data_IF_417272829663
#
_entry.id   IF_417272829663
#
_cell.length_a   1.000
_cell.length_b   1.000
_cell.length_c   1.000
_cell.angle_alpha   90.00
_cell.angle_beta   90.00
_cell.angle_gamma   90.00
#
_symmetry.space_group_name_H-M   'P 1'
#
loop_
_entity.id
_entity.type
_entity.pdbx_description
1 polymer ?
#
# COMPACT_ATOMS: atom_id res chain seq x y z
N UNK A 1 -18.56 -3.36 33.98
CA UNK A 1 -17.77 -4.01 33.43
C UNK A 1 -17.25 -3.80 32.25
N UNK A 2 -16.26 -2.72 31.45
CA UNK A 2 -16.27 -2.91 30.45
C UNK A 2 -15.91 -4.49 29.88
N UNK A 3 -17.12 -4.09 28.34
CA UNK A 3 -17.05 -5.07 27.40
C UNK A 3 -15.88 -6.00 27.16
N UNK A 4 -15.30 -7.24 26.89
CA UNK A 4 -14.19 -7.03 26.14
C UNK A 4 -13.80 -6.98 24.55
N UNK A 5 -13.11 -6.84 23.91
CA UNK A 5 -13.09 -6.53 22.90
C UNK A 5 -13.83 -7.58 21.58
N UNK A 6 -13.78 -8.59 21.94
CA UNK A 6 -14.40 -9.09 21.55
C UNK A 6 -15.86 -9.68 21.60
N UNK A 7 -16.31 -8.75 22.71
CA UNK A 7 -17.84 -8.91 22.70
C UNK A 7 -18.23 -7.09 22.29
N UNK A 8 -17.24 -6.08 22.08
CA UNK A 8 -17.94 -5.13 21.73
C UNK A 8 -18.01 -5.05 20.08
N UNK A 9 -17.00 -5.89 19.61
CA UNK A 9 -16.98 -6.32 18.10
C UNK A 9 -18.40 -6.60 17.75
N UNK A 10 -18.14 -8.36 18.33
CA UNK A 10 -19.80 -8.59 18.13
C UNK A 10 -21.03 -8.05 18.09
N UNK A 11 -21.17 -7.53 19.45
CA UNK A 11 -22.25 -6.13 19.76
C UNK A 11 -22.41 -5.37 18.42
N UNK A 12 -21.28 -5.10 17.22
CA UNK A 12 -21.95 -4.08 16.05
C UNK A 12 -22.92 -5.04 15.34
N UNK A 13 -23.14 -5.98 15.06
CA UNK A 13 -23.86 -6.78 14.52
C UNK A 13 -23.38 -6.90 12.86
N UNK A 14 -24.23 -8.17 12.17
CA UNK A 14 -23.60 -8.63 10.85
C UNK A 14 -23.71 -7.50 9.85
N UNK A 15 -22.53 -7.63 9.55
CA UNK A 15 -22.21 -6.32 8.01
C UNK A 15 -22.13 -4.93 8.64
N UNK A 16 -21.91 -5.03 9.88
CA UNK A 16 -21.19 -3.78 10.34
C UNK A 16 -19.56 -3.00 9.50
N UNK A 17 -19.37 -3.99 9.76
CA UNK A 17 -17.57 -3.87 9.36
C UNK A 17 -17.30 -3.80 7.67
N UNK A 18 -18.64 -4.04 6.78
CA UNK A 18 -18.46 -4.02 5.24
C UNK A 18 -18.40 -2.47 5.04
N UNK A 19 -18.72 -1.53 6.03
CA UNK A 19 -18.34 0.04 5.50
C UNK A 19 -18.85 0.53 3.89
N UNK A 20 -20.32 -0.42 3.42
CA UNK A 20 -20.52 -0.59 1.93
C UNK A 20 -20.85 0.83 1.39
N UNK A 21 -20.85 2.32 2.11
CA UNK A 21 -21.56 3.05 1.57
C UNK A 21 -20.00 4.13 2.20
N UNK A 22 -19.13 3.66 2.23
CA UNK A 22 -17.70 4.79 2.36
C UNK A 22 -16.95 4.37 1.80
N UNK A 23 -16.29 5.64 0.95
CA UNK A 23 -15.32 5.44 -0.10
C UNK A 23 -14.13 6.76 0.37
N UNK A 24 -12.73 6.37 0.66
CA UNK A 24 -11.76 7.26 1.08
C UNK A 24 -11.89 8.38 0.66
N UNK A 25 -11.59 9.56 1.79
CA UNK A 25 -12.04 10.73 1.43
C UNK A 25 -10.83 11.80 2.19
N UNK A 26 -10.72 12.98 2.24
CA UNK A 26 -9.89 14.04 2.61
C UNK A 26 -8.48 13.53 2.25
N UNK A 27 -7.50 13.03 3.47
CA UNK A 27 -6.10 12.77 3.31
C UNK A 27 -6.39 11.34 2.49
N UNK A 28 -7.22 10.44 2.62
CA UNK A 28 -7.00 9.38 1.99
C UNK A 28 -7.42 9.53 0.19
N UNK A 29 -7.72 10.43 -0.13
CA UNK A 29 -7.67 11.17 -2.16
C UNK A 29 -6.64 11.64 -2.20
N UNK A 30 -5.39 11.94 -1.79
CA UNK A 30 -4.94 12.76 -2.31
C UNK A 30 -3.62 11.68 -3.34
N UNK A 31 -3.74 10.51 -3.58
CA UNK A 31 -3.19 9.99 -4.05
C UNK A 31 -3.69 8.63 -4.44
N UNK A 32 -4.10 8.22 -5.28
CA UNK A 32 -4.55 6.83 -5.63
C UNK A 32 -3.60 5.68 -5.40
N UNK A 33 -3.88 4.36 -4.85
CA UNK A 33 -3.29 3.16 -4.67
C UNK A 33 -4.20 2.12 -4.52
N UNK A 34 -3.36 1.15 -4.88
CA UNK A 34 -4.37 -0.38 -5.33
C UNK A 34 -4.56 -0.67 -4.43
N UNK A 35 -5.83 -1.37 -3.86
CA UNK A 35 -6.16 -2.27 -2.82
C UNK A 35 -5.65 -1.37 -1.38
N UNK A 36 -6.27 -1.16 -1.42
CA UNK A 36 -6.05 -0.08 0.10
C UNK A 36 -7.08 -0.65 1.19
N UNK A 37 -6.93 -0.84 2.61
CA UNK A 37 -8.08 -1.25 3.45
C UNK A 37 -8.56 0.25 3.88
N UNK A 38 -9.79 -0.14 4.19
CA UNK A 38 -11.03 1.06 4.19
C UNK A 38 -10.98 2.05 5.63
N UNK A 39 -10.17 3.65 5.64
CA UNK A 39 -9.77 3.89 6.96
C UNK A 39 -10.26 3.71 7.84
N UNK A 40 -12.00 4.26 7.94
CA UNK A 40 -12.53 4.46 9.20
C UNK A 40 -12.94 3.15 10.14
N UNK A 41 -12.81 1.81 8.97
CA UNK A 41 -12.44 0.85 9.85
C UNK A 41 -11.24 0.54 10.67
N UNK A 42 -10.19 0.67 9.95
CA UNK A 42 -8.56 0.95 10.83
C UNK A 42 -8.69 1.68 11.95
N UNK A 43 -9.25 3.20 11.63
CA UNK A 43 -9.70 4.02 13.31
C UNK A 43 -10.50 3.50 13.41
N UNK A 44 -11.55 2.86 14.02
CA UNK A 44 -12.71 2.14 14.59
C UNK A 44 -11.70 1.02 15.71
N UNK A 45 -11.30 0.23 14.73
CA UNK A 45 -10.63 -0.88 15.65
C UNK A 45 -9.42 -0.62 16.21
N UNK A 46 -8.17 0.20 15.79
CA UNK A 46 -7.34 0.79 16.88
C UNK A 46 -7.90 1.42 18.16
N UNK A 47 -8.54 2.24 17.83
CA UNK A 47 -9.50 2.95 19.13
C UNK A 47 -9.99 1.95 20.44
N UNK A 48 -11.17 0.89 19.46
CA UNK A 48 -11.53 -0.10 20.43
C UNK A 48 -10.18 -0.96 20.65
N UNK A 49 -9.46 -1.33 19.93
CA UNK A 49 -7.98 -1.93 20.99
C UNK A 49 -7.21 -1.06 22.18
N UNK A 50 -7.30 0.55 21.51
CA UNK A 50 -6.24 1.46 22.67
C UNK A 50 -7.00 1.60 23.96
N UNK A 51 -8.90 1.75 23.39
CA UNK A 51 -9.73 2.02 24.63
C UNK A 51 -9.39 0.31 25.75
N UNK A 52 -9.05 -0.48 25.80
CA UNK A 52 -9.00 -1.48 26.21
C UNK A 52 -7.41 -1.96 26.98
N UNK A 53 -6.28 -0.91 25.98
CA UNK A 53 -5.03 -0.78 26.76
C UNK A 53 -4.41 0.38 26.41
N UNK A 54 -4.76 1.28 27.31
CA UNK A 54 -4.08 2.62 26.65
C UNK A 54 -2.47 3.17 27.16
N UNK A 55 -1.73 1.79 27.52
CA UNK A 55 -0.05 1.57 27.33
C UNK A 55 0.49 1.54 25.89
N UNK A 56 -0.25 0.99 24.97
CA UNK A 56 -0.32 1.29 23.50
C UNK A 56 0.27 2.38 22.67
N UNK A 57 1.57 2.74 22.74
CA UNK A 57 2.37 4.07 22.15
C UNK A 57 2.60 4.42 20.65
N UNK A 58 2.71 2.96 20.21
CA UNK A 58 3.38 2.83 18.64
C UNK A 58 2.31 1.97 18.39
N UNK A 59 2.26 2.01 16.30
CA UNK A 59 1.44 1.24 15.71
C UNK A 59 2.84 0.62 14.66
N UNK A 60 3.03 -0.10 14.23
CA UNK A 60 3.25 -0.97 13.10
C UNK A 60 2.74 -1.14 12.21
N UNK A 61 3.04 -1.53 10.67
CA UNK A 61 2.17 -1.85 9.46
C UNK A 61 3.55 -1.83 8.32
N UNK A 62 4.24 -3.34 8.24
CA UNK A 62 5.16 -3.83 7.48
C UNK A 62 4.84 -4.28 6.24
N UNK A 63 3.62 -3.43 5.97
CA UNK A 63 3.23 -3.62 4.03
C UNK A 63 2.42 -2.75 3.92
N UNK A 64 2.60 -1.20 4.67
CA UNK A 64 1.93 -0.19 4.66
C UNK A 64 1.10 0.06 4.11
N UNK A 65 1.83 0.27 2.14
CA UNK A 65 1.28 0.45 1.08
C UNK A 65 1.02 2.00 1.34
N UNK A 66 -0.28 2.73 0.72
CA UNK A 66 -0.46 4.26 0.94
C UNK A 66 -0.32 5.00 2.42
N UNK A 67 -0.71 4.20 3.30
CA UNK A 67 -0.27 4.47 4.53
C UNK A 67 -1.61 4.67 5.84
N UNK A 68 -2.67 3.55 5.01
CA UNK A 68 -3.96 3.62 5.86
C UNK A 68 -3.75 3.78 7.02
N UNK A 69 -3.28 2.89 7.31
CA UNK A 69 -3.10 2.24 8.79
C UNK A 69 -1.82 3.41 9.74
N UNK A 70 -1.47 3.96 9.48
CA UNK A 70 -0.05 4.60 9.44
C UNK A 70 -1.00 5.85 9.65
N UNK A 71 -1.63 6.58 9.15
CA UNK A 71 -2.83 8.07 9.38
C UNK A 71 -3.45 7.71 10.40
N UNK A 72 -4.24 6.84 10.32
CA UNK A 72 -5.53 6.11 11.42
C UNK A 72 -5.13 5.78 12.32
N UNK A 73 -3.88 5.65 12.60
CA UNK A 73 -2.91 5.11 13.89
C UNK A 73 -2.64 6.64 14.78
N UNK A 74 -1.90 7.25 13.57
CA UNK A 74 -1.56 9.12 14.18
C UNK A 74 -2.75 9.75 14.46
N UNK A 75 -4.17 9.65 14.23
CA UNK A 75 -4.74 10.48 14.74
C UNK A 75 -5.25 9.39 15.59
N UNK A 76 -5.06 8.26 16.09
CA UNK A 76 -5.47 7.72 17.08
C UNK A 76 -4.09 7.78 18.15
N UNK A 77 -3.68 9.16 18.65
CA UNK A 77 -2.18 9.49 18.84
C UNK A 77 -1.39 8.29 19.28
N UNK A 78 -0.82 7.48 18.18
CA UNK A 78 0.08 6.46 18.20
C UNK A 78 1.20 6.90 16.98
N UNK A 79 2.48 6.21 18.02
CA UNK A 79 3.48 6.93 16.83
C UNK A 79 3.92 5.67 15.59
N UNK A 80 3.63 6.34 14.44
CA UNK A 80 3.57 5.15 13.23
C UNK A 80 5.10 4.87 13.35
N UNK A 81 5.26 3.13 12.37
CA UNK A 81 6.29 3.00 12.00
C UNK A 81 5.91 2.01 10.73
N UNK A 82 6.42 2.56 9.33
CA UNK A 82 6.25 1.93 8.62
C UNK A 82 7.26 0.83 7.83
N UNK A 83 6.97 0.05 6.83
CA UNK A 83 8.17 -0.76 6.10
C UNK A 83 7.06 -0.85 4.63
N UNK A 84 7.70 -0.83 3.56
CA UNK A 84 7.27 -1.11 2.36
C UNK A 84 8.11 -1.41 0.90
N UNK A 85 7.92 -1.85 0.17
CA UNK A 85 9.42 -2.37 -0.87
C UNK A 85 8.75 -1.01 -1.80
N UNK A 86 7.94 -0.65 -1.87
CA UNK A 86 7.51 -0.06 -3.00
C UNK A 86 7.76 2.15 -2.50
N UNK A 87 8.63 2.44 -3.37
CA UNK A 87 8.98 4.36 -2.63
C UNK A 87 8.49 4.82 -3.37
N UNK A 88 6.93 4.76 -4.42
CA UNK A 88 6.04 5.45 -4.24
C UNK A 88 4.82 5.58 -3.03
N UNK A 89 4.77 4.24 -3.05
CA UNK A 89 3.89 4.04 -1.61
C UNK A 89 4.40 4.42 -0.23
N UNK A 90 6.00 4.91 0.07
CA UNK A 90 6.83 5.26 0.97
C UNK A 90 6.37 6.45 0.88
N UNK A 91 6.65 7.17 -0.47
CA UNK A 91 6.71 8.80 -0.43
C UNK A 91 4.90 9.28 -0.28
N UNK A 92 3.88 8.21 -0.82
CA UNK A 92 2.31 8.91 -0.46
C UNK A 92 2.74 8.61 1.43
N UNK A 93 2.83 8.05 1.94
CA UNK A 93 2.72 7.79 3.27
C UNK A 93 3.58 8.95 3.56
N UNK A 94 4.63 8.97 3.19
CA UNK A 94 5.43 10.43 3.94
C UNK A 94 4.56 11.33 4.40
N UNK A 95 4.30 11.85 2.95
CA UNK A 95 3.66 13.14 2.62
C UNK A 95 2.07 13.26 3.53
N UNK A 96 1.65 12.24 3.89
CA UNK A 96 0.25 12.11 4.32
C UNK A 96 0.87 12.27 5.72
N UNK A 97 1.88 11.54 6.31
CA UNK A 97 2.34 11.55 7.68
C UNK A 97 2.67 13.41 7.71
N UNK A 98 4.16 13.66 7.61
CA UNK A 98 4.83 15.07 7.78
C UNK A 98 4.06 16.12 7.73
N UNK A 99 2.70 16.22 6.48
CA UNK A 99 1.79 17.39 5.94
C UNK A 99 3.05 18.62 5.32
N UNK A 100 2.11 19.39 5.41
CA UNK A 100 2.65 20.31 4.68
C UNK A 100 2.36 21.93 5.42
N UNK A 101 3.78 23.02 5.48
CA UNK A 101 3.60 24.11 5.88
C UNK A 101 2.68 25.24 5.03
N UNK A 102 1.19 25.28 5.93
CA UNK A 102 -0.36 25.50 5.26
C UNK A 102 -0.05 27.66 4.66
N UNK A 103 0.82 28.12 5.34
CA UNK A 103 1.17 29.26 5.06
C UNK A 103 2.03 29.57 3.96
N UNK A 104 3.40 29.10 4.00
CA UNK A 104 4.45 28.52 2.84
C UNK A 104 3.54 28.13 1.64
N UNK A 105 2.25 27.08 1.77
CA UNK A 105 2.46 26.06 0.30
C UNK A 105 1.41 27.00 -0.54
N UNK A 106 0.78 28.36 0.20
CA UNK A 106 0.24 29.32 -1.08
C UNK A 106 0.98 30.16 -1.77
N UNK A 107 1.95 30.51 -1.26
CA UNK A 107 3.31 31.40 -1.96
C UNK A 107 3.87 30.47 -2.62
N UNK A 108 4.13 29.20 -2.52
CA UNK A 108 4.83 28.24 -3.44
C UNK A 108 4.02 27.69 -4.43
N UNK A 109 2.71 27.52 -4.40
CA UNK A 109 1.75 27.27 -5.17
C UNK A 109 1.40 28.17 -6.12
N UNK A 110 1.65 29.50 -5.91
CA UNK A 110 1.59 30.84 -7.01
C UNK A 110 2.60 30.95 -7.64
N UNK A 111 3.84 30.86 -6.97
CA UNK A 111 5.28 30.52 -7.74
C UNK A 111 5.02 29.51 -8.76
N UNK A 112 4.66 28.17 -8.52
CA UNK A 112 4.09 27.56 -9.86
C UNK A 112 3.60 27.64 -10.92
N UNK A 113 2.23 28.57 -10.24
CA UNK A 113 1.09 28.84 -11.54
C UNK A 113 1.55 29.86 -12.32
N UNK A 114 3.29 30.72 -12.11
CA UNK A 114 3.22 31.92 -12.56
C UNK A 114 4.12 30.95 -13.59
N UNK A 115 4.99 30.27 -13.40
CA UNK A 115 5.85 29.43 -14.06
C UNK A 115 5.42 28.80 -15.28
N UNK A 116 4.24 28.08 -14.76
CA UNK A 116 3.53 27.22 -15.39
C UNK A 116 2.84 27.78 -16.52
N UNK A 117 2.19 28.92 -16.42
CA UNK A 117 1.54 29.98 -17.54
C UNK A 117 2.35 30.92 -18.26
N UNK A 118 4.41 30.86 -17.90
CA UNK A 118 4.78 31.54 -18.74
C UNK A 118 5.08 30.52 -19.62
N UNK A 119 5.08 31.42 -21.47
CA UNK A 119 5.46 30.65 -22.06
C UNK A 119 6.92 30.36 -22.66
N UNK A 120 7.38 31.78 -22.19
CA UNK A 120 9.64 32.01 -22.35
C UNK A 120 9.40 30.93 -20.93
N UNK A 121 9.41 30.58 -20.12
CA UNK A 121 10.13 30.04 -19.45
C UNK A 121 10.78 28.64 -19.51
N UNK A 122 11.93 28.73 -19.47
CA UNK A 122 12.78 27.79 -20.41
C UNK A 122 12.40 26.42 -19.37
N UNK A 123 12.80 25.52 -19.59
CA UNK A 123 12.66 24.17 -19.36
C UNK A 123 13.55 22.79 -20.39
N UNK A 124 14.10 21.78 -19.64
CA UNK A 124 14.80 21.20 -20.15
C UNK A 124 13.20 19.68 -20.24
N UNK A 125 13.37 19.39 -21.59
CA UNK A 125 12.62 18.01 -21.30
C UNK A 125 13.14 16.67 -20.96
N UNK A 126 12.76 16.25 -20.03
CA UNK A 126 12.65 14.79 -19.37
C UNK A 126 12.41 13.72 -20.33
N UNK A 127 13.64 13.01 -20.06
CA UNK A 127 13.74 11.29 -20.68
C UNK A 127 13.92 10.21 -19.56
N UNK A 128 12.98 9.18 -19.79
CA UNK A 128 13.98 7.62 -19.63
C UNK A 128 13.19 7.01 -20.36
N UNK A 129 13.84 5.36 -20.38
CA UNK A 129 13.50 4.20 -21.31
C UNK A 129 12.10 4.35 -21.64
N UNK A 130 11.86 4.27 -22.93
CA UNK A 130 10.58 4.28 -23.50
C UNK A 130 9.21 4.97 -23.30
N UNK A 131 10.25 6.74 -22.60
CA UNK A 131 9.02 7.41 -21.84
C UNK A 131 8.12 7.63 -23.33
N UNK A 132 8.22 8.08 -24.83
CA UNK A 132 7.57 7.91 -26.08
C UNK A 132 6.13 6.50 -26.00
N UNK A 133 6.48 5.42 -25.69
CA UNK A 133 5.90 4.51 -25.46
C UNK A 133 4.20 4.86 -24.92
N UNK A 134 4.89 5.56 -23.30
CA UNK A 134 3.86 5.69 -22.22
C UNK A 134 3.27 7.16 -22.26
N UNK A 135 4.15 8.30 -22.86
CA UNK A 135 2.97 9.40 -22.86
C UNK A 135 3.36 9.78 -24.20
N UNK A 136 2.50 10.94 -25.01
CA UNK A 136 2.65 11.60 -25.94
C UNK A 136 3.27 12.38 -25.46
N UNK A 137 3.86 12.98 -27.21
CA UNK A 137 4.85 14.37 -27.16
C UNK A 137 4.27 15.11 -26.05
N UNK A 138 3.56 16.04 -26.82
CA UNK A 138 3.04 16.85 -25.97
C UNK A 138 2.54 16.77 -24.45
N UNK A 139 2.51 15.75 -24.15
CA UNK A 139 1.96 15.45 -22.76
C UNK A 139 3.51 15.28 -21.79
N UNK A 140 4.78 14.95 -22.27
CA UNK A 140 5.85 14.64 -22.30
C UNK A 140 6.36 15.96 -21.90
N UNK A 141 6.20 16.95 -23.21
CA UNK A 141 6.82 18.00 -22.57
C UNK A 141 5.87 18.78 -21.38
N UNK A 142 4.77 18.93 -21.65
CA UNK A 142 3.97 19.36 -20.71
C UNK A 142 4.26 18.81 -18.57
N UNK A 143 4.55 17.77 -19.01
CA UNK A 143 5.37 17.00 -17.82
C UNK A 143 5.93 17.18 -17.27
N UNK A 144 7.47 17.60 -18.49
CA UNK A 144 8.74 18.09 -18.01
C UNK A 144 8.58 19.69 -17.78
N UNK A 145 7.92 20.26 -17.92
CA UNK A 145 7.62 21.65 -17.66
C UNK A 145 6.94 21.58 -16.27
N UNK A 146 6.62 20.91 -15.76
CA UNK A 146 5.94 20.59 -14.14
C UNK A 146 7.02 20.23 -13.47
N UNK A 147 7.66 19.32 -14.20
CA UNK A 147 8.78 18.67 -13.14
C UNK A 147 9.72 19.58 -13.23
N UNK A 148 10.13 20.48 -13.78
CA UNK A 148 10.87 21.50 -13.89
C UNK A 148 10.54 22.68 -12.58
N UNK A 149 9.29 23.20 -12.36
CA UNK A 149 8.62 23.94 -11.65
C UNK A 149 8.52 23.18 -10.22
N UNK A 150 8.14 21.88 -10.44
CA UNK A 150 8.75 21.20 -8.86
C UNK A 150 10.03 21.60 -8.64
N UNK A 151 11.21 21.01 -9.15
CA UNK A 151 12.76 20.59 -8.88
C UNK A 151 13.05 22.03 -8.43
N UNK A 152 12.78 23.13 -9.29
CA UNK A 152 12.73 24.32 -8.31
C UNK A 152 12.59 25.04 -7.09
N UNK A 153 11.24 24.62 -6.47
CA UNK A 153 10.84 24.69 -5.36
C UNK A 153 12.02 23.81 -4.08
N UNK A 154 12.18 24.56 -2.98
CA UNK A 154 13.29 25.21 -2.40
C UNK A 154 13.56 23.74 -1.26
N UNK A 155 12.27 24.12 -1.04
CA UNK A 155 11.93 23.01 0.44
C UNK A 155 11.25 21.49 -0.33
N UNK A 156 12.25 20.51 0.40
CA UNK A 156 11.72 19.10 -0.19
C UNK A 156 11.02 18.58 0.09
N UNK A 157 10.03 18.66 1.36
CA UNK A 157 8.51 18.57 2.44
C UNK A 157 7.39 19.08 1.10
N UNK A 158 7.94 20.50 0.44
CA UNK A 158 6.49 20.69 -0.90
C UNK A 158 7.03 20.41 -1.98
N UNK A 159 8.01 19.82 -2.23
CA UNK A 159 8.64 19.11 -4.07
C UNK A 159 7.73 17.77 -3.48
N UNK A 160 7.86 17.07 -2.56
CA UNK A 160 7.28 15.68 -2.21
C UNK A 160 6.14 15.93 -2.41
N UNK A 161 4.94 17.07 -1.45
CA UNK A 161 4.01 17.00 -2.07
C UNK A 161 3.49 17.14 -3.52
N UNK A 162 3.68 18.05 -3.64
CA UNK A 162 3.76 18.22 -5.53
C UNK A 162 4.13 16.98 -6.87
N UNK A 163 5.01 16.25 -6.36
CA UNK A 163 4.96 15.00 -6.88
C UNK A 163 3.96 13.88 -6.33
N UNK A 164 3.06 13.93 -5.05
CA UNK A 164 2.00 13.03 -5.06
C UNK A 164 1.09 13.92 -5.76
N UNK A 165 0.77 14.89 -5.39
CA UNK A 165 -0.51 15.61 -6.74
C UNK A 165 0.03 15.08 -7.69
N UNK A 166 0.91 14.97 -8.85
CA UNK A 166 1.39 14.44 -9.71
C UNK A 166 1.10 12.96 -10.28
N UNK A 167 1.35 12.16 -8.99
CA UNK A 167 0.93 10.65 -9.23
C UNK A 167 -0.41 10.15 -10.51
N UNK A 168 -1.52 11.25 -9.86
CA UNK A 168 -3.04 10.69 -10.50
C UNK A 168 -2.69 11.07 -11.66
N UNK A 169 -2.12 12.35 -12.27
CA UNK A 169 -2.48 13.14 -13.35
C UNK A 169 -1.61 12.24 -14.23
N UNK A 170 -0.20 12.27 -14.26
CA UNK A 170 0.65 11.00 -14.43
C UNK A 170 0.06 9.57 -15.20
N UNK A 171 -0.82 9.25 -13.75
CA UNK A 171 -1.78 7.69 -15.03
C UNK A 171 -2.86 8.10 -15.48
N UNK A 172 -3.46 9.32 -15.40
CA UNK A 172 -4.70 9.99 -15.84
C UNK A 172 -4.17 10.23 -17.08
N UNK A 173 -3.09 10.68 -18.01
CA UNK A 173 -2.52 11.09 -19.22
C UNK A 173 -1.39 10.18 -19.19
N UNK A 174 -1.86 9.18 -18.92
CA UNK A 174 -0.81 7.75 -19.78
C UNK A 174 -1.59 7.13 -20.75
N UNK A 175 -0.38 6.70 -21.80
CA UNK A 175 -1.15 5.68 -22.27
C UNK A 175 -1.67 4.01 -22.50
N UNK A 176 -1.28 4.05 -20.78
CA UNK A 176 -1.83 3.13 -20.40
C UNK A 176 -2.78 2.36 -19.59
N UNK A 177 -3.85 1.91 -19.90
CA UNK A 177 -5.26 1.17 -19.74
C UNK A 177 -5.28 1.52 -17.91
N UNK A 178 -6.74 2.05 -17.86
CA UNK A 178 -6.98 2.69 -16.56
C UNK A 178 -7.88 1.78 -15.51
N UNK A 179 -8.55 0.41 -16.14
CA UNK A 179 -8.84 -0.47 -16.02
C UNK A 179 -8.06 -1.72 -15.39
N UNK A 180 -6.77 -1.60 -15.20
CA UNK A 180 -6.04 -2.68 -14.76
C UNK A 180 -5.02 -1.99 -14.14
N UNK A 181 -4.11 -2.35 -13.04
CA UNK A 181 -3.05 -2.46 -12.77
C UNK A 181 -1.92 -2.77 -13.27
N UNK A 182 -1.61 -3.61 -14.63
CA UNK A 182 -0.66 -3.78 -15.17
C UNK A 182 -0.57 -2.79 -16.32
N UNK A 183 0.90 -2.67 -16.89
CA UNK A 183 1.06 -1.73 -17.78
C UNK A 183 0.64 -2.27 -19.02
N UNK A 184 -0.31 -1.84 -19.50
CA UNK A 184 -1.14 -2.17 -20.86
C UNK A 184 -1.18 -0.84 -21.69
N UNK A 185 -1.04 -0.98 -23.01
CA UNK A 185 -1.17 0.28 -23.72
C UNK A 185 -2.66 0.28 -24.57
N UNK A 186 -3.11 1.65 -24.53
CA UNK A 186 -4.82 1.85 -24.76
C UNK A 186 -4.68 1.94 -26.80
N UNK A 187 -5.91 1.60 -27.27
CA UNK A 187 -6.23 1.69 -28.73
C UNK A 187 -5.48 2.76 -28.97
N UNK A 188 -4.78 2.94 -29.85
CA UNK A 188 -4.18 4.42 -30.58
C UNK A 188 -5.49 5.31 -30.65
N UNK A 189 -6.37 5.04 -31.43
CA UNK A 189 -7.78 6.32 -31.26
C UNK A 189 -8.25 6.69 -30.34
N UNK A 190 -7.96 5.95 -28.82
CA UNK A 190 -8.16 5.83 -27.29
C UNK A 190 -6.95 7.12 -27.16
N UNK A 191 -5.91 7.14 -27.48
CA UNK A 191 -4.39 8.23 -26.79
C UNK A 191 -4.67 9.32 -28.07
N UNK A 192 -5.51 9.22 -29.20
CA UNK A 192 -5.10 10.59 -29.69
C UNK A 192 -6.40 10.83 -29.16
N UNK A 193 -7.56 10.62 -28.92
CA UNK A 193 -8.88 11.38 -28.66
C UNK A 193 -8.47 11.97 -26.74
N UNK A 194 -7.19 11.84 -26.20
CA UNK A 194 -6.80 12.49 -25.06
C UNK A 194 -6.56 13.81 -25.04
N UNK A 195 -7.60 15.21 -24.36
CA UNK A 195 -7.01 16.65 -24.74
C UNK A 195 -5.94 16.83 -23.54
N UNK A 196 -4.86 17.50 -23.67
CA UNK A 196 -3.98 18.14 -22.90
C UNK A 196 -4.75 19.37 -21.54
N UNK A 197 -5.13 18.85 -20.63
CA UNK A 197 -5.50 19.31 -19.51
C UNK A 197 -4.84 19.81 -18.46
N UNK A 198 -3.33 18.98 -18.63
CA UNK A 198 -2.80 18.41 -17.48
C UNK A 198 -1.82 19.28 -16.88
N UNK A 199 -1.88 21.01 -16.80
CA UNK A 199 -1.22 21.89 -16.15
C UNK A 199 -2.22 22.52 -15.47
N UNK A 200 -3.95 22.45 -16.11
CA UNK A 200 -4.74 23.12 -15.24
C UNK A 200 -5.26 21.77 -14.12
N UNK A 201 -5.18 20.40 -14.09
CA UNK A 201 -5.15 19.60 -13.28
C UNK A 201 -4.43 19.66 -12.42
N UNK A 202 -3.33 19.97 -12.53
CA UNK A 202 -1.68 19.84 -11.25
C UNK A 202 -2.61 20.85 -10.97
N UNK A 203 -2.69 22.33 -11.22
CA UNK A 203 -2.88 23.51 -10.79
C UNK A 203 -3.97 23.49 -9.62
N UNK A 204 -5.11 22.47 -10.12
CA UNK A 204 -6.14 22.11 -9.34
C UNK A 204 -6.18 21.36 -8.33
N UNK A 205 -4.75 19.95 -8.79
CA UNK A 205 -4.76 19.73 -7.19
C UNK A 205 -3.73 19.68 -6.24
N UNK A 206 -2.82 20.94 -6.41
CA UNK A 206 -2.26 21.21 -5.21
C UNK A 206 -2.62 22.42 -4.53
N UNK A 207 -3.76 23.21 -5.08
CA UNK A 207 -4.65 23.94 -4.56
C UNK A 207 -6.05 23.54 -3.60
N UNK A 208 -6.07 22.07 -3.73
CA UNK A 208 -7.05 21.34 -3.53
C UNK A 208 -6.24 20.65 -1.98
N UNK A 209 -5.77 19.49 -2.27
CA UNK A 209 -5.63 18.49 -1.89
C UNK A 209 -4.72 18.73 -0.26
N UNK A 210 -3.75 20.40 -0.13
CA UNK A 210 -2.81 20.24 0.69
C UNK A 210 -3.93 20.72 1.98
N UNK A 211 -5.24 21.39 1.65
CA UNK A 211 -6.00 21.21 2.58
C UNK A 211 -6.17 20.10 3.66
N UNK A 212 -6.15 18.81 3.44
CA UNK A 212 -6.17 17.70 3.90
C UNK A 212 -4.98 16.95 4.66
N UNK A 213 -4.03 18.24 4.38
CA UNK A 213 -2.71 17.16 4.96
C UNK A 213 -2.72 17.98 6.52
N UNK A 214 -1.75 17.21 7.40
CA UNK A 214 -1.66 18.22 8.40
C UNK A 214 -0.86 19.31 8.59
N UNK A 215 -0.57 20.08 9.74
CA UNK A 215 0.48 21.09 9.29
C UNK A 215 1.58 20.56 9.66
N UNK A 216 3.00 20.71 8.64
CA UNK A 216 4.48 20.45 8.67
C UNK A 216 5.01 20.61 9.92
N UNK A 217 5.70 20.06 10.51
CA UNK A 217 6.76 20.35 11.83
C UNK A 217 7.78 19.60 11.48
N UNK A 218 8.88 20.72 11.92
CA UNK A 218 10.38 20.01 11.54
C UNK A 218 10.90 19.17 12.61
N UNK A 219 10.09 19.10 14.12
CA UNK A 219 10.37 17.91 15.00
C UNK A 219 9.37 16.79 14.71
N UNK A 220 8.82 16.67 13.93
CA UNK A 220 7.91 15.32 13.56
C UNK A 220 8.65 14.07 13.13
N UNK A 221 9.34 13.18 14.04
CA UNK A 221 9.74 12.11 13.58
C UNK A 221 8.84 11.18 12.62
N UNK A 222 9.72 10.58 11.37
CA UNK A 222 8.76 9.94 10.80
C UNK A 222 9.71 8.24 10.99
N UNK A 223 9.24 7.38 10.90
CA UNK A 223 10.02 6.31 10.83
C UNK A 223 9.09 5.36 9.88
N UNK A 224 9.37 5.78 8.60
CA UNK A 224 9.27 4.62 7.43
C UNK A 224 10.55 4.56 6.28
N UNK A 225 10.57 2.62 6.52
CA UNK A 225 11.68 2.29 5.54
C UNK A 225 11.31 1.61 4.62
N UNK A 226 11.91 1.75 3.27
CA UNK A 226 11.96 1.24 1.92
C UNK A 226 13.06 -0.11 1.83
N UNK A 227 12.60 -1.12 2.08
CA UNK A 227 13.05 -2.36 1.47
C UNK A 227 11.79 -4.12 1.84
N UNK A 228 12.71 -5.13 1.80
CA UNK A 228 11.70 -6.15 1.84
C UNK A 228 11.62 -6.55 4.00
N UNK A 229 10.40 -6.71 4.23
CA UNK A 229 9.77 -6.44 5.66
C UNK A 229 10.37 -7.73 6.47
N UNK A 230 10.68 -8.77 5.71
CA UNK A 230 11.67 -9.29 6.55
C UNK A 230 12.73 -9.33 6.96
N UNK A 231 13.34 -8.46 5.81
CA UNK A 231 14.77 -8.07 6.28
C UNK A 231 15.20 -6.91 7.18
N UNK A 232 14.16 -6.00 7.11
CA UNK A 232 13.93 -4.98 8.04
C UNK A 232 13.69 -5.05 9.80
N UNK A 233 12.19 -6.44 9.03
CA UNK A 233 11.95 -6.26 11.06
C UNK A 233 13.08 -7.68 11.36
N UNK A 234 13.84 -8.03 10.99
CA UNK A 234 15.00 -8.96 11.42
C UNK A 234 16.06 -7.80 12.63
N UNK A 235 16.34 -6.68 12.01
CA UNK A 235 16.60 -5.43 12.79
C UNK A 235 16.36 -4.98 13.43
N UNK A 236 14.87 -5.22 13.42
CA UNK A 236 14.12 -4.45 14.65
C UNK A 236 14.53 -5.25 15.93
N UNK A 237 14.85 -3.97 16.87
CA UNK A 237 14.41 -5.11 18.73
C UNK A 237 13.37 -6.23 18.82
N UNK A 238 13.52 -6.98 19.65
CA UNK A 238 12.53 -7.62 20.14
C UNK A 238 11.61 -6.72 20.85
N UNK A 239 10.27 -7.32 21.13
CA UNK A 239 9.22 -6.57 22.02
C UNK A 239 9.59 -4.95 22.08
N UNK A 240 9.39 -4.21 21.10
CA UNK A 240 9.72 -3.26 21.04
C UNK A 240 8.11 -2.51 20.10
N UNK A 241 7.54 -3.22 19.60
CA UNK A 241 6.12 -2.46 18.86
C UNK A 241 4.82 -3.23 20.02
N UNK A 242 4.22 -2.05 20.04
CA UNK A 242 2.92 -2.56 20.89
C UNK A 242 1.67 -2.65 19.98
N UNK A 243 1.36 -2.27 19.33
CA UNK A 243 0.31 -2.72 17.91
C UNK A 243 0.64 -2.67 16.48
N UNK A 244 0.62 -3.83 16.17
CA UNK A 244 0.74 -4.19 14.64
C UNK A 244 -0.79 -4.67 13.84
N UNK A 245 -1.00 -3.46 12.83
CA UNK A 245 -1.98 -3.33 12.23
C UNK A 245 -1.82 -3.52 10.72
N UNK A 246 -1.76 -4.94 9.76
CA UNK A 246 -1.69 -4.88 8.41
C UNK A 246 -2.52 -5.70 7.61
N UNK A 247 -2.17 -5.14 5.95
CA UNK A 247 -3.11 -6.22 5.04
C UNK A 247 -1.61 -6.54 4.59
N UNK A 248 -0.99 -7.98 4.39
CA UNK A 248 0.02 -8.67 3.60
C UNK A 248 -0.58 -8.59 2.59
N UNK A 249 0.48 -9.05 1.44
CA UNK A 249 0.11 -9.38 0.19
C UNK A 249 -0.68 -10.88 0.38
N UNK A 250 -1.82 -11.64 -0.46
CA UNK A 250 -2.26 -11.82 -0.27
C UNK A 250 -1.73 -14.00 -1.79
N UNK A 251 -1.03 -13.17 -1.85
CA UNK A 251 -0.25 -14.01 -3.47
C UNK A 251 0.90 -13.45 -4.03
N UNK A 252 1.68 -14.28 -4.73
CA UNK A 252 2.64 -13.92 -5.71
C UNK A 252 1.82 -12.55 -6.56
N UNK A 253 2.62 -11.36 -6.91
CA UNK A 253 2.23 -10.59 -7.87
C UNK A 253 1.66 -11.19 -9.17
N UNK A 254 2.43 -11.63 -9.85
CA UNK A 254 1.86 -12.46 -10.94
C UNK A 254 0.40 -12.91 -11.54
N UNK A 255 -0.12 -13.18 -10.02
CA UNK A 255 -1.54 -13.82 -9.96
C UNK A 255 -2.42 -12.72 -8.92
N UNK A 256 -1.95 -11.62 -8.61
CA UNK A 256 -2.48 -10.60 -7.57
C UNK A 256 -2.09 -9.33 -8.62
N UNK A 257 -2.54 -8.23 -7.60
CA UNK A 257 -2.56 -7.01 -8.07
C UNK A 257 -0.54 -6.42 -8.28
N UNK A 258 -0.30 -6.37 -9.19
CA UNK A 258 1.14 -6.00 -9.72
C UNK A 258 1.55 -4.31 -8.83
N UNK A 259 1.53 -4.34 -7.66
CA UNK A 259 1.99 -3.17 -7.26
C UNK A 259 3.18 -2.19 -8.07
N UNK A 260 3.96 -3.09 -7.75
CA UNK A 260 5.87 -2.60 -8.72
C UNK A 260 4.99 -1.75 -10.12
N UNK A 261 4.70 -2.57 -11.17
CA UNK A 261 3.86 -2.04 -12.51
C UNK A 261 2.78 -0.85 -12.21
N UNK A 262 2.35 -0.54 -11.10
CA UNK A 262 1.04 0.46 -10.88
C UNK A 262 2.01 1.59 -10.62
N UNK A 263 3.17 1.68 -10.23
CA UNK A 263 4.20 2.43 -9.52
C UNK A 263 5.46 3.11 -10.44
N UNK A 264 6.05 1.99 -11.47
CA UNK A 264 6.75 2.66 -11.81
C UNK A 264 7.01 3.93 -12.75
N UNK A 265 5.84 4.17 -13.60
CA UNK A 265 5.64 5.40 -14.50
C UNK A 265 5.84 6.23 -13.42
N UNK A 266 4.70 6.70 -12.53
CA UNK A 266 5.29 8.05 -11.43
C UNK A 266 6.58 7.86 -10.85
N UNK A 267 7.30 6.98 -10.52
CA UNK A 267 8.88 7.03 -10.04
C UNK A 267 10.07 7.18 -11.29
N UNK A 268 9.25 7.01 -12.49
CA UNK A 268 10.19 7.39 -13.31
C UNK A 268 10.45 8.92 -13.83
N UNK A 269 9.01 9.87 -13.28
CA UNK A 269 8.99 11.40 -13.19
C UNK A 269 9.58 11.81 -12.39
N UNK A 270 9.30 11.12 -11.24
CA UNK A 270 9.93 11.75 -9.62
C UNK A 270 11.30 11.90 -9.48
N UNK A 271 11.57 13.22 -9.17
CA UNK A 271 13.43 13.33 -8.59
C UNK A 271 14.09 12.41 -7.51
N UNK A 272 15.32 11.51 -7.82
CA UNK A 272 15.41 10.78 -7.48
C UNK A 272 15.98 11.38 -5.74
N UNK A 273 16.29 12.71 -5.77
CA UNK A 273 16.41 13.09 -4.30
C UNK A 273 15.15 13.46 -3.41
N UNK A 274 14.03 13.34 -4.02
CA UNK A 274 12.92 13.59 -3.35
C UNK A 274 12.19 11.98 -2.81
N UNK A 275 13.05 11.43 -3.18
CA UNK A 275 12.55 9.54 -2.39
C UNK A 275 13.23 9.53 -1.57
N UNK A 276 12.75 8.69 -0.55
CA UNK A 276 13.98 8.23 0.16
C UNK A 276 14.78 7.30 -0.33
N UNK A 277 16.04 7.11 0.94
CA UNK A 277 16.93 6.05 0.04
C UNK A 277 16.41 4.43 -0.27
N UNK A 278 16.69 3.86 -1.06
CA UNK A 278 16.13 1.98 -1.48
C UNK A 278 17.09 1.53 -2.71
N UNK A 279 17.39 0.14 -2.72
CA UNK A 279 18.20 -0.22 -3.76
C UNK A 279 17.67 -0.09 -4.86
N UNK A 280 18.73 0.65 -5.94
CA UNK A 280 18.51 1.04 -6.78
C UNK A 280 17.68 -0.25 -8.10
N UNK A 281 18.12 -1.27 -7.65
CA UNK A 281 17.53 -3.08 -8.50
C UNK A 281 15.74 -2.50 -8.26
N UNK A 282 15.37 -2.33 -7.37
CA UNK A 282 14.28 -1.89 -7.34
C UNK A 282 13.18 -1.20 -8.65
N UNK A 283 13.99 -0.23 -9.21
CA UNK A 283 13.23 0.29 -10.30
C UNK A 283 14.56 0.16 -11.32
N UNK A 284 14.77 -0.77 -11.54
CA UNK A 284 15.63 -1.16 -12.93
C UNK A 284 14.91 -1.70 -14.45
N UNK A 285 12.97 -2.13 -14.13
CA UNK A 285 12.40 -2.40 -14.70
C UNK A 285 10.97 -2.23 -14.28
N UNK A 286 10.25 -2.44 -15.16
CA UNK A 286 8.43 -2.46 -14.80
C UNK A 286 8.03 -3.54 -13.67
N UNK A 287 8.94 -4.43 -13.86
CA UNK A 287 8.90 -5.18 -12.75
C UNK A 287 9.22 -6.08 -11.40
N UNK A 288 10.15 -5.16 -11.33
CA UNK A 288 11.76 -5.16 -10.41
C UNK A 288 10.88 -4.73 -8.71
N UNK A 289 10.05 -4.69 -8.34
CA UNK A 289 9.60 -4.11 -7.28
C UNK A 289 8.72 -5.51 -6.87
N UNK A 290 7.84 -5.94 -8.24
CA UNK A 290 7.04 -7.12 -7.62
C UNK A 290 7.55 -8.41 -7.73
N UNK A 291 9.17 -8.12 -8.20
CA UNK A 291 9.64 -9.83 -8.30
C UNK A 291 10.66 -9.59 -6.79
N UNK A 292 11.03 -8.66 -6.54
CA UNK A 292 11.77 -8.68 -5.12
C UNK A 292 10.68 -8.82 -3.73
N UNK A 293 9.32 -8.68 -3.94
CA UNK A 293 8.63 -8.61 -3.12
C UNK A 293 8.02 -10.19 -2.63
N UNK A 294 7.40 -10.60 -1.76
CA UNK A 294 7.32 -12.38 -0.80
C UNK A 294 6.61 -13.09 -2.29
N UNK A 295 7.31 -14.25 -2.51
CA UNK A 295 6.79 -15.09 -3.70
C UNK A 295 7.40 -14.90 -4.85
N UNK A 296 8.66 -14.17 -4.72
CA UNK A 296 9.65 -13.56 -5.78
C UNK A 296 10.42 -14.76 -5.87
N UNK A 297 11.29 -14.68 -7.06
CA UNK A 297 12.21 -15.96 -7.82
C UNK A 297 13.44 -16.31 -7.23
N UNK A 298 13.66 -15.49 -6.08
CA UNK A 298 14.93 -16.15 -5.27
C UNK A 298 14.94 -17.53 -4.44
N UNK A 299 16.47 -17.98 -4.26
CA UNK A 299 16.79 -19.01 -4.01
C UNK A 299 16.33 -19.31 -2.37
N UNK A 300 15.58 -19.92 -1.62
CA UNK A 300 15.18 -19.87 -0.66
C UNK A 300 15.65 -21.14 0.80
N UNK A 301 16.51 -20.41 1.16
CA UNK A 301 17.26 -21.87 2.18
C UNK A 301 16.17 -21.24 3.91
N UNK A 302 14.70 -21.27 4.16
CA UNK A 302 14.32 -20.47 4.97
C UNK A 302 13.35 -22.17 5.66
N UNK A 303 13.01 -21.88 6.93
CA UNK A 303 12.17 -22.85 7.46
C UNK A 303 11.38 -22.90 7.07
N UNK A 304 11.31 -24.73 7.13
CA UNK A 304 9.14 -24.86 6.57
C UNK A 304 8.93 -24.88 8.11
N UNK A 305 7.82 -24.46 7.77
CA UNK A 305 6.67 -24.07 8.81
C UNK A 305 5.54 -25.44 8.43
N UNK A 306 5.50 -26.32 9.10
CA UNK A 306 4.40 -27.06 9.20
C UNK A 306 2.99 -26.74 9.28
N UNK A 307 2.08 -26.62 8.30
CA UNK A 307 0.75 -26.36 8.64
C UNK A 307 -0.16 -27.40 7.73
N UNK A 308 -0.85 -27.42 8.80
CA UNK A 308 -2.28 -28.86 8.26
C UNK A 308 -3.00 -27.97 7.18
N UNK A 309 -3.70 -26.98 6.83
CA UNK A 309 -4.40 -26.49 6.41
C UNK A 309 -3.38 -26.09 4.75
N UNK A 310 -2.51 -25.88 4.83
CA UNK A 310 -1.35 -25.77 3.46
C UNK A 310 -1.03 -26.83 3.05
N UNK A 311 -0.97 -27.87 3.84
CA UNK A 311 -0.50 -29.63 3.29
C UNK A 311 -1.98 -29.92 2.17
N UNK A 312 -3.15 -29.99 3.25
CA UNK A 312 -4.18 -30.31 2.75
C UNK A 312 -4.36 -29.11 1.28
N UNK A 313 -4.33 -28.46 1.33
CA UNK A 313 -4.54 -27.20 0.07
C UNK A 313 -3.42 -27.64 -1.18
N UNK A 314 -2.44 -27.74 -0.58
CA UNK A 314 -1.52 -28.22 -2.13
C UNK A 314 -1.79 -29.69 -2.56
N UNK A 315 -2.31 -30.54 -1.90
CA UNK A 315 -2.67 -31.79 -2.40
C UNK A 315 -3.98 -31.94 -3.55
N UNK A 316 -4.71 -30.55 -2.92
CA UNK A 316 -5.77 -30.43 -3.76
C UNK A 316 -5.37 -29.62 -5.16
N UNK A 317 -4.15 -29.09 -5.50
CA UNK A 317 -4.10 -28.34 -6.40
C UNK A 317 -2.84 -28.63 -7.55
N UNK A 318 -2.76 -28.07 -8.51
CA UNK A 318 -2.23 -29.31 -10.22
C UNK A 318 -0.66 -29.11 -9.65
N UNK A 319 0.45 -29.74 -9.66
CA UNK A 319 1.65 -29.73 -9.14
C UNK A 319 2.55 -28.55 -9.60
N UNK A 320 2.39 -28.36 -10.96
CA UNK A 320 2.69 -26.91 -11.67
C UNK A 320 2.60 -25.29 -10.84
N UNK A 321 1.71 -25.64 -9.88
CA UNK A 321 0.99 -24.52 -8.75
C UNK A 321 1.42 -24.12 -7.42
N UNK A 322 1.17 -25.89 -6.97
CA UNK A 322 2.34 -26.24 -5.92
C UNK A 322 3.12 -25.70 -5.32
N UNK A 323 4.42 -25.42 -5.88
CA UNK A 323 5.92 -24.62 -6.33
C UNK A 323 5.67 -23.58 -5.83
N UNK A 324 4.61 -22.63 -6.44
CA UNK A 324 4.57 -21.20 -6.11
C UNK A 324 3.87 -20.94 -5.32
N UNK A 325 2.45 -21.56 -4.82
CA UNK A 325 1.86 -21.66 -3.51
C UNK A 325 2.45 -21.47 -2.39
N UNK A 326 3.54 -23.08 -1.69
CA UNK A 326 4.91 -23.24 -0.93
C UNK A 326 5.66 -22.28 -0.96
N UNK A 327 6.15 -21.85 -1.70
CA UNK A 327 7.40 -20.99 -1.64
C UNK A 327 6.77 -19.20 -1.20
N UNK A 328 5.74 -18.61 -1.37
CA UNK A 328 4.47 -17.56 -1.32
C UNK A 328 4.62 -17.24 0.18
N UNK A 329 4.05 -18.60 0.25
CA UNK A 329 3.52 -18.98 1.79
C UNK A 329 4.58 -19.09 2.78
N UNK A 330 5.95 -19.84 2.32
CA UNK A 330 7.14 -19.71 3.18
C UNK A 330 7.52 -18.30 3.31
N UNK A 331 7.91 -17.85 2.29
CA UNK A 331 8.11 -16.11 2.74
C UNK A 331 7.16 -15.55 3.66
N UNK A 332 5.82 -15.31 3.35
CA UNK A 332 4.72 -15.08 4.24
C UNK A 332 5.25 -15.17 5.72
N UNK A 333 5.23 -16.60 6.02
CA UNK A 333 5.27 -17.53 7.54
C UNK A 333 6.70 -16.80 7.96
N UNK A 334 7.67 -16.39 7.13
CA UNK A 334 8.66 -15.65 8.22
C UNK A 334 8.74 -14.04 8.72
N UNK A 335 7.96 -13.36 7.72
CA UNK A 335 7.44 -12.31 7.84
C UNK A 335 6.51 -12.31 9.75
N UNK A 336 6.02 -13.26 9.35
CA UNK A 336 4.80 -13.41 10.49
C UNK A 336 5.92 -13.91 11.90
N UNK A 337 6.57 -14.16 11.42
CA UNK A 337 7.76 -14.61 12.64
C UNK A 337 8.26 -13.34 13.15
N UNK A 338 8.91 -12.72 12.31
CA UNK A 338 9.02 -11.34 12.94
C UNK A 338 8.87 -10.58 13.18
N UNK A 339 7.41 -10.15 12.92
CA UNK A 339 6.07 -9.44 13.54
C UNK A 339 5.89 -10.28 14.92
N UNK A 340 5.95 -11.98 15.10
CA UNK A 340 5.40 -12.08 16.79
C UNK A 340 6.68 -11.72 17.42
N UNK A 341 8.21 -11.86 16.84
CA UNK A 341 9.35 -10.98 17.44
C UNK A 341 9.28 -10.23 18.21
N UNK A 342 9.11 -8.87 17.19
CA UNK A 342 8.91 -7.46 17.42
C UNK A 342 8.15 -7.22 18.36
N UNK A 343 6.96 -7.86 18.75
CA UNK A 343 5.50 -7.47 19.38
C UNK A 343 5.95 -7.83 20.61
N UNK A 344 5.31 -7.07 21.29
CA UNK A 344 5.57 -7.09 22.92
C UNK A 344 4.63 -8.18 23.31
N UNK A 345 4.78 -8.87 24.70
CA UNK A 345 3.47 -9.39 25.38
C UNK A 345 2.35 -8.63 25.44
N UNK A 346 0.95 -9.58 25.58
CA UNK A 346 0.24 -8.95 26.04
C UNK A 346 -0.95 -8.31 24.37
N UNK A 347 -0.06 -7.20 23.70
CA UNK A 347 -0.04 -6.57 22.71
C UNK A 347 -0.72 -7.80 21.45
N UNK A 348 -1.20 -6.56 20.84
CA UNK A 348 -2.40 -7.22 19.71
C UNK A 348 -1.47 -7.42 18.21
N UNK A 349 -1.86 -7.93 17.06
CA UNK A 349 -1.51 -8.38 15.92
C UNK A 349 -3.30 -8.10 15.12
N UNK A 350 -3.33 -6.92 14.37
CA UNK A 350 -4.87 -7.08 13.46
C UNK A 350 -3.90 -7.18 11.67
N UNK A 351 -5.17 -8.62 11.59
CA UNK A 351 -4.51 -9.03 10.05
C UNK A 351 -6.01 -8.90 8.95
N UNK A 352 -5.66 -7.44 7.87
CA UNK A 352 -6.78 -8.43 6.97
C UNK A 352 -6.01 -8.86 6.37
N UNK A 353 -6.86 -9.89 6.06
CA UNK A 353 -6.46 -11.45 4.98
C UNK A 353 -7.29 -11.31 4.39
N UNK A 354 -7.31 -11.75 2.96
CA UNK A 354 -7.85 -12.38 1.55
C UNK A 354 -7.53 -14.10 1.18
N UNK A 355 -8.85 -14.75 1.30
CA UNK A 355 -9.13 -15.79 0.56
C UNK A 355 -8.82 -15.48 -0.73
N UNK A 356 -7.83 -15.44 -1.31
CA UNK A 356 -7.95 -15.60 -3.06
C UNK A 356 -7.82 -17.21 -3.42
N UNK A 357 -7.86 -17.37 -5.00
CA UNK A 357 -8.31 -18.65 -5.41
C UNK A 357 -7.20 -18.58 -6.39
N UNK A 358 -6.27 -19.78 -6.05
CA UNK A 358 -5.42 -20.68 -6.99
C UNK A 358 -5.38 -21.96 -7.52
N UNK A 359 -5.55 -22.11 -8.49
CA UNK A 359 -6.33 -23.29 -9.76
C UNK A 359 -7.68 -23.63 -9.81
N UNK A 360 -8.28 -22.35 -9.52
CA UNK A 360 -10.03 -22.35 -8.83
C UNK A 360 -10.09 -22.96 -7.45
N UNK A 361 -9.63 -22.89 -6.99
CA UNK A 361 -9.09 -23.14 -5.40
C UNK A 361 -9.36 -22.25 -4.36
N UNK A 362 -10.00 -22.02 -3.50
CA UNK A 362 -9.76 -20.91 -2.31
C UNK A 362 -8.35 -21.29 -1.42
N UNK A 363 -7.39 -20.57 -1.58
CA UNK A 363 -6.26 -20.59 -0.76
C UNK A 363 -6.82 -20.40 0.62
N UNK A 364 -6.24 -21.07 1.76
CA UNK A 364 -6.90 -20.80 3.00
C UNK A 364 -5.96 -20.17 4.06
N UNK A 365 -5.46 -18.81 3.15
CA UNK A 365 -4.15 -18.05 3.58
C UNK A 365 -4.83 -17.64 5.11
N UNK A 366 -6.33 -17.57 5.39
CA UNK A 366 -6.60 -16.86 6.88
C UNK A 366 -6.59 -18.01 8.14
N UNK A 367 -7.24 -18.93 7.70
CA UNK A 367 -6.29 -20.30 8.08
C UNK A 367 -5.10 -20.64 8.53
N UNK A 368 -4.31 -20.98 7.58
CA UNK A 368 -3.04 -21.01 7.77
C UNK A 368 -2.31 -20.27 8.36
N UNK A 369 -2.58 -19.05 8.47
CA UNK A 369 -1.77 -17.74 9.39
C UNK A 369 -2.56 -17.80 11.00
N UNK A 370 -3.73 -18.00 11.32
CA UNK A 370 -3.84 -18.54 12.71
C UNK A 370 -3.46 -19.78 13.31
N UNK A 371 -3.44 -20.71 12.13
CA UNK A 371 -2.53 -22.08 12.96
C UNK A 371 -0.97 -21.75 13.34
N UNK A 372 -0.78 -20.96 12.22
CA UNK A 372 0.46 -20.19 12.37
C UNK A 372 0.87 -19.46 13.61
N UNK A 373 0.12 -18.30 13.97
CA UNK A 373 0.09 -17.68 15.15
C UNK A 373 0.21 -18.66 16.49
N UNK A 374 -1.32 -18.94 16.17
CA UNK A 374 -1.38 -20.45 17.43
C UNK A 374 -0.40 -21.25 18.13
N UNK A 375 0.37 -21.89 17.05
CA UNK A 375 1.90 -22.65 17.55
C UNK A 375 3.06 -21.62 17.82
N UNK A 376 2.79 -20.51 17.38
CA UNK A 376 4.36 -19.58 18.02
C UNK A 376 3.70 -18.73 18.87
N UNK A 377 2.34 -19.16 19.80
CA UNK A 377 2.20 -18.34 21.21
C UNK A 377 1.21 -17.05 21.12
N UNK A 378 0.48 -17.53 19.95
CA UNK A 378 -1.15 -16.18 20.56
C UNK A 378 -2.05 -17.25 20.84
N UNK A 379 -2.90 -16.32 20.57
CA UNK A 379 -4.34 -16.81 20.63
C UNK A 379 -4.93 -15.61 20.08
N UNK A 380 -6.64 -16.50 19.17
CA UNK A 380 -7.44 -15.42 18.43
C UNK A 380 -7.96 -14.67 19.98
N UNK A 381 -8.26 -13.60 20.11
CA UNK A 381 -9.31 -12.69 20.04
C UNK A 381 -10.74 -12.66 19.74
N UNK A 382 -10.54 -12.45 18.38
CA UNK A 382 -11.46 -11.73 17.82
C UNK A 382 -11.68 -12.23 16.17
N UNK A 383 -12.56 -12.42 15.29
CA UNK A 383 -12.44 -12.47 13.78
C UNK A 383 -13.18 -11.65 13.39
N UNK A 384 -13.42 -11.05 12.66
CA UNK A 384 -14.58 -10.38 11.61
C UNK A 384 -14.49 -10.77 10.21
N UNK A 385 -15.70 -11.36 9.59
CA UNK A 385 -15.72 -11.33 7.92
C UNK A 385 -16.20 -10.10 7.38
N UNK A 386 -15.94 -10.11 6.52
CA UNK A 386 -16.58 -8.72 5.72
C UNK A 386 -17.01 -8.83 3.97
N UNK A 387 -17.64 -8.18 3.39
CA UNK A 387 -17.83 -8.60 2.29
C UNK A 387 -17.29 -7.43 1.74
N UNK A 388 -16.53 -7.28 0.39
CA UNK A 388 -16.18 -6.08 -0.43
C UNK A 388 -17.34 -6.03 -1.48
N UNK A 389 -17.53 -4.72 -1.36
CA UNK A 389 -19.31 -4.34 -1.71
C UNK A 389 -18.28 -3.86 -3.29
N UNK A 390 -17.72 -2.42 -3.26
CA UNK A 390 -17.20 -2.02 -4.15
C UNK A 390 -15.72 -1.97 -4.56
N UNK A 391 -15.80 -3.16 -5.67
CA UNK A 391 -14.09 -3.84 -6.06
C UNK A 391 -13.79 -2.78 -7.25
N UNK A 392 -12.49 -1.86 -7.51
CA UNK A 392 -12.04 -1.59 -8.37
C UNK A 392 -11.72 -2.61 -9.54
N UNK A 393 -11.37 -3.99 -8.84
CA UNK A 393 -10.87 -5.24 -10.07
C UNK A 393 -12.20 -6.14 -10.17
N UNK A 394 -12.44 -6.74 -11.44
CA UNK A 394 -13.60 -7.20 -12.05
C UNK A 394 -13.73 -8.33 -11.24
N UNK A 395 -15.30 -8.92 -10.71
CA UNK A 395 -15.36 -9.66 -10.15
C UNK A 395 -15.26 -10.95 -10.64
N UNK A 396 -14.98 -11.55 -11.81
CA UNK A 396 -14.03 -12.67 -12.45
C UNK A 396 -13.38 -12.29 -13.55
N UNK A 397 -11.89 -12.71 -12.78
CA UNK A 397 -10.34 -12.62 -13.56
C UNK A 397 -10.17 -13.97 -14.32
N UNK A 398 -9.40 -13.84 -15.32
CA UNK A 398 -9.07 -15.11 -15.67
C UNK A 398 -9.79 -15.70 -16.68
N UNK A 399 -9.34 -16.72 -17.35
CA UNK A 399 -9.99 -18.02 -17.99
C UNK A 399 -8.83 -19.09 -17.65
N UNK A 400 -9.69 -19.86 -16.74
CA UNK A 400 -8.89 -21.68 -16.75
C UNK A 400 -9.84 -22.15 -17.07
N UNK A 401 -9.05 -22.92 -18.15
CA UNK A 401 -9.71 -24.46 -18.67
C UNK A 401 -11.23 -23.53 -19.56
N UNK A 402 -11.47 -22.71 -19.92
CA UNK A 402 -12.51 -21.80 -20.76
C UNK A 402 -13.64 -21.62 -19.79
N UNK A 403 -13.62 -21.36 -18.58
CA UNK A 403 -14.06 -20.87 -17.20
C UNK A 403 -13.75 -19.89 -16.27
N UNK A 404 -14.68 -18.75 -16.62
CA UNK A 404 -14.23 -17.84 -15.52
C UNK A 404 -14.29 -18.21 -13.98
N UNK A 405 -13.08 -17.49 -13.73
CA UNK A 405 -13.02 -17.22 -11.79
C UNK A 405 -13.18 -16.52 -11.33
N UNK A 406 -13.96 -16.97 -10.03
CA UNK A 406 -14.17 -15.74 -9.18
C UNK A 406 -13.50 -15.46 -8.60
N UNK A 407 -13.24 -14.04 -8.40
CA UNK A 407 -12.72 -12.99 -7.55
C UNK A 407 -12.58 -13.40 -6.07
N UNK A 408 -12.01 -12.79 -5.41
CA UNK A 408 -12.57 -13.15 -3.39
C UNK A 408 -13.76 -12.00 -3.26
N UNK A 409 -14.52 -12.15 -2.71
CA UNK A 409 -15.87 -11.59 -2.55
C UNK A 409 -15.49 -10.74 -1.10
N UNK A 410 -14.68 -11.63 0.08
CA UNK A 410 -14.83 -11.11 1.25
C UNK A 410 -13.24 -11.43 1.93
N UNK A 411 -12.83 -10.25 2.96
CA UNK A 411 -11.60 -10.21 3.75
C UNK A 411 -12.26 -10.81 5.24
N UNK A 412 -11.28 -11.28 5.59
CA UNK A 412 -11.46 -11.39 7.37
C UNK A 412 -10.10 -10.74 7.80
N UNK A 413 -10.74 -10.22 9.08
CA UNK A 413 -9.74 -9.44 10.04
C UNK A 413 -9.35 -10.44 11.47
N UNK A 414 -8.55 -10.59 11.37
CA UNK A 414 -8.27 -11.84 13.00
C UNK A 414 -7.17 -10.58 13.63
N UNK A 415 -7.47 -10.88 14.63
CA UNK A 415 -7.17 -9.89 15.93
C UNK A 415 -6.48 -11.05 16.85
N UNK A 416 -5.52 -11.21 16.86
CA UNK A 416 -4.31 -12.56 17.15
C UNK A 416 -3.99 -11.63 18.80
N UNK A 417 -3.73 -11.90 20.38
CA UNK A 417 -3.13 -11.81 21.25
C UNK A 417 -2.09 -12.43 21.13
N UNK A 418 -0.65 -11.99 21.69
CA UNK A 418 1.03 -13.06 21.92
C UNK A 418 0.54 -12.93 23.67
N UNK A 419 0.72 -14.12 23.66
CA UNK A 419 0.59 -14.62 24.84
C UNK A 419 1.36 -15.15 25.84
N UNK A 420 2.71 -15.59 24.76
CA UNK A 420 3.95 -16.24 25.04
C UNK A 420 4.96 -15.37 24.51
N UNK A 421 6.32 -15.46 25.22
CA UNK A 421 7.23 -14.65 24.88
C UNK A 421 8.07 -15.55 23.23
N UNK A 422 8.40 -15.64 22.40
CA UNK A 422 8.89 -15.76 20.87
C UNK A 422 10.44 -15.57 20.69
#
# INVERSE_FOLDING_TARGET
MNLSLANRIRKKGLNYWDFKNVTASGIHKISAYPATMVPDMQYELINLIKSEDSSIANILDPFHGSGTTLVEGEKNNLSPIGIDINPLANLITKVKLQGVNKQYIHVANKKIEQFLKNSNSGFDKHYFYNIEKWYRQDFILTFSKIRCAIQREKYRYVRQYYWVCLINILKKYSNTRSSTFKLHIKEQSSIEAMENHIIIDFLKSINVYFQYLPDYSRNKKINLQIGKSEEILYEMKNNSVDLIVTSPPYGDNSTTVTYGQYSMLPIYWIDRKDLEVFSENLIDNYSSIDSNSLGGSGKRNKQKHQSHYLSEYLESISQDKRKKVENFVIDYLEVMTQMGRVLKKDKRIVLTLGDRRVDNKVVPLSSITQEFFENIGFELEASITRNIPIKRMPRRVSKVKDKSVESMNQEYVLILRKIKEI
#
